data_IF_868839599497
#
_entry.id   IF_868839599497
#
_cell.length_a   1.000
_cell.length_b   1.000
_cell.length_c   1.000
_cell.angle_alpha   90.00
_cell.angle_beta   90.00
_cell.angle_gamma   90.00
#
_symmetry.space_group_name_H-M   'P 1'
#
loop_
_entity.id
_entity.type
_entity.pdbx_description
1 polymer ?
#
# COMPACT_ATOMS: atom_id res chain seq x y z
N UNK A 1 -14.61 9.50 23.95
CA UNK A 1 -13.87 10.04 22.39
C UNK A 1 -14.83 9.32 21.69
N UNK A 2 -15.19 9.99 20.65
CA UNK A 2 -15.89 9.75 19.43
C UNK A 2 -15.10 10.04 17.63
N UNK A 3 -14.47 9.05 17.24
CA UNK A 3 -14.01 9.03 16.07
C UNK A 3 -14.61 8.35 14.91
N UNK A 4 -14.30 9.05 13.87
CA UNK A 4 -15.15 8.88 12.24
C UNK A 4 -13.66 8.27 11.64
N UNK A 5 -13.87 7.39 10.99
CA UNK A 5 -13.00 6.95 10.38
C UNK A 5 -13.60 6.90 8.89
N UNK A 6 -12.78 7.64 7.89
CA UNK A 6 -12.99 7.62 6.58
C UNK A 6 -11.77 6.13 5.65
N UNK A 7 -12.39 5.40 5.00
CA UNK A 7 -11.60 4.07 4.94
C UNK A 7 -11.87 3.40 3.28
N UNK A 8 -10.71 3.63 2.57
CA UNK A 8 -10.84 3.16 1.64
C UNK A 8 -11.21 1.62 1.18
N UNK A 9 -11.32 1.18 2.23
CA UNK A 9 -12.02 -0.69 2.28
C UNK A 9 -13.06 -0.49 3.32
N UNK A 10 -13.75 -1.51 3.57
CA UNK A 10 -14.98 -1.88 4.31
C UNK A 10 -14.87 -2.32 5.77
N UNK A 11 -12.97 -2.02 6.03
CA UNK A 11 -12.95 -2.83 7.29
C UNK A 11 -13.19 -4.22 7.51
N UNK A 12 -13.79 -3.93 9.09
CA UNK A 12 -14.55 -5.29 9.21
C UNK A 12 -16.28 -5.71 8.83
N UNK A 13 -16.75 -4.38 8.24
CA UNK A 13 -17.95 -4.51 7.74
C UNK A 13 -18.29 -5.80 7.44
N UNK A 14 -17.45 -6.72 6.08
CA UNK A 14 -17.33 -7.64 5.69
C UNK A 14 -17.88 -8.88 5.82
N UNK A 15 -16.96 -8.73 7.15
CA UNK A 15 -16.87 -9.80 7.90
C UNK A 15 -17.98 -10.99 8.90
N UNK A 16 -18.57 -11.70 8.04
CA UNK A 16 -19.27 -12.57 8.55
C UNK A 16 -18.06 -13.84 8.05
N UNK A 17 -17.26 -14.03 9.45
CA UNK A 17 -16.82 -15.07 9.23
C UNK A 17 -14.93 -14.88 8.41
N UNK A 18 -14.13 -13.93 8.45
CA UNK A 18 -12.81 -13.59 8.13
C UNK A 18 -12.59 -12.05 7.22
N UNK A 19 -12.00 -11.55 7.43
CA UNK A 19 -11.23 -10.53 6.79
C UNK A 19 -10.86 -10.73 5.43
N UNK A 20 -11.70 -11.00 4.74
CA UNK A 20 -10.22 -11.55 3.19
C UNK A 20 -10.37 -10.21 2.22
N UNK A 21 -9.87 -9.22 2.85
CA UNK A 21 -9.30 -8.02 1.66
C UNK A 21 -7.81 -8.10 1.64
N UNK A 22 -7.72 -8.39 0.32
CA UNK A 22 -6.41 -8.06 0.14
C UNK A 22 -5.78 -6.50 0.31
N UNK A 23 -4.65 -6.17 0.35
CA UNK A 23 -4.77 -4.59 0.47
C UNK A 23 -5.14 -3.69 2.15
N UNK A 24 -6.01 -4.12 2.15
CA UNK A 24 -6.83 -3.61 3.30
C UNK A 24 -6.66 -3.71 4.94
N UNK A 25 -6.07 -5.02 4.56
CA UNK A 25 -6.14 -5.67 6.06
C UNK A 25 -5.56 -4.90 7.35
N UNK A 26 -4.87 -4.36 7.21
CA UNK A 26 -4.21 -3.49 8.25
C UNK A 26 -4.89 -2.57 9.00
N UNK A 27 -5.91 -1.83 8.10
CA UNK A 27 -7.38 -1.17 8.46
C UNK A 27 -8.15 -2.02 9.42
N UNK A 28 -8.27 -3.27 9.16
CA UNK A 28 -9.18 -4.27 10.22
C UNK A 28 -8.36 -4.89 10.92
N UNK A 29 -7.16 -4.99 11.16
CA UNK A 29 -6.32 -5.60 12.32
C UNK A 29 -5.86 -3.98 13.23
N UNK A 30 -6.15 -2.86 12.79
CA UNK A 30 -6.70 -1.43 13.48
C UNK A 30 -7.96 -1.39 14.24
N UNK A 31 -9.00 -1.54 13.79
CA UNK A 31 -10.42 -1.82 14.03
C UNK A 31 -10.40 -2.34 14.76
N UNK A 32 -9.79 -4.05 14.54
CA UNK A 32 -10.01 -5.04 16.11
C UNK A 32 -9.36 -4.55 17.53
N UNK A 33 -8.18 -3.82 17.65
CA UNK A 33 -7.03 -3.69 18.16
C UNK A 33 -7.93 -2.50 18.93
N UNK A 34 -8.21 -1.02 18.33
CA UNK A 34 -9.13 -0.09 18.73
C UNK A 34 -10.11 0.05 19.92
N UNK A 35 -11.33 -0.98 19.50
CA UNK A 35 -12.57 -0.82 19.95
C UNK A 35 -11.85 -1.94 20.95
N UNK A 36 -10.85 -2.14 21.50
CA UNK A 36 -11.21 -2.99 22.75
C UNK A 36 -10.57 -1.59 24.13
N UNK A 37 -10.60 -0.60 23.36
CA UNK A 37 -11.21 0.64 24.44
C UNK A 37 -12.11 0.92 24.61
N UNK A 38 -12.73 0.98 25.88
CA UNK A 38 -13.65 1.47 26.68
C UNK A 38 -13.80 2.49 26.30
N UNK A 39 -13.29 3.51 26.04
CA UNK A 39 -13.34 5.16 26.09
C UNK A 39 -13.37 5.57 24.57
N UNK A 40 -13.66 4.96 24.05
CA UNK A 40 -13.57 5.40 22.17
C UNK A 40 -15.09 4.40 21.60
N UNK A 41 -15.89 5.51 20.96
CA UNK A 41 -16.92 5.17 20.09
C UNK A 41 -16.43 5.11 18.52
N UNK A 42 -16.33 4.38 17.64
CA UNK A 42 -15.97 3.96 16.08
C UNK A 42 -16.79 3.96 15.63
N UNK A 43 -16.42 4.96 14.33
CA UNK A 43 -17.78 4.91 13.10
C UNK A 43 -17.21 5.03 12.15
N UNK A 44 -17.28 4.13 11.31
CA UNK A 44 -16.07 3.68 10.10
C UNK A 44 -17.36 4.19 8.94
N UNK A 45 -16.57 4.59 7.82
CA UNK A 45 -17.13 5.28 6.64
C UNK A 45 -16.49 4.53 5.20
N UNK A 46 -17.30 4.38 4.21
CA UNK A 46 -16.76 3.68 3.11
C UNK A 46 -18.00 3.63 2.05
N UNK A 47 -16.74 4.08 0.65
CA UNK A 47 -17.63 3.17 -0.40
C UNK A 47 -18.16 2.19 -0.68
N UNK A 48 -19.44 1.81 -0.59
CA UNK A 48 -20.25 0.72 -1.34
C UNK A 48 -20.85 0.71 -2.50
N UNK A 49 -21.10 -0.28 -3.16
CA UNK A 49 -21.95 -0.34 -4.40
C UNK A 49 -23.43 -0.84 -3.69
N UNK A 50 -24.81 -0.34 -4.41
CA UNK A 50 -26.15 -0.89 -4.07
C UNK A 50 -26.53 -0.15 -3.47
N UNK A 51 -27.47 -0.23 -1.84
CA UNK A 51 -28.38 0.24 -1.62
C UNK A 51 -28.03 0.28 -0.17
N UNK A 52 -26.79 1.11 0.64
CA UNK A 52 -25.89 0.49 1.72
C UNK A 52 -26.79 0.91 2.65
N UNK A 53 -26.74 0.23 4.04
CA UNK A 53 -27.75 0.44 5.16
C UNK A 53 -26.34 0.47 6.47
N UNK A 54 -26.84 2.01 7.10
CA UNK A 54 -26.31 2.10 8.47
C UNK A 54 -26.67 0.77 9.49
N UNK A 55 -25.66 0.64 9.63
CA UNK A 55 -25.34 -1.18 10.81
C UNK A 55 -24.65 -0.68 11.44
N UNK A 56 -25.04 -0.92 12.87
CA UNK A 56 -24.23 -0.65 14.25
C UNK A 56 -23.43 -2.62 14.87
N UNK A 57 -22.81 -2.93 15.05
CA UNK A 57 -21.77 -3.97 15.09
C UNK A 57 -21.32 -3.82 16.78
N UNK A 58 -21.63 -4.45 18.00
CA UNK A 58 -20.61 -4.50 18.97
C UNK A 58 -20.49 -2.50 19.36
N UNK A 59 -19.30 -2.41 19.24
CA UNK A 59 -18.65 -1.54 19.19
C UNK A 59 -17.91 -0.33 18.49
N UNK A 60 -18.76 -0.70 16.97
CA UNK A 60 -18.30 0.33 15.50
C UNK A 60 -20.03 0.20 14.46
N UNK A 61 -20.02 1.61 14.66
CA UNK A 61 -21.04 2.24 13.78
C UNK A 61 -20.30 2.27 12.17
N UNK A 62 -21.06 1.64 11.21
CA UNK A 62 -20.81 1.51 9.87
C UNK A 62 -21.68 2.42 9.19
N UNK A 63 -20.55 3.35 8.24
CA UNK A 63 -21.87 4.15 7.50
C UNK A 63 -21.15 3.87 5.84
N UNK A 64 -21.70 2.78 5.41
CA UNK A 64 -21.48 2.89 3.88
C UNK A 64 -21.88 4.10 3.09
N UNK A 65 -21.22 4.36 2.40
CA UNK A 65 -21.83 5.24 1.44
C UNK A 65 -22.16 4.99 0.24
N UNK A 66 -23.15 5.19 -0.75
CA UNK A 66 -23.52 4.57 -1.98
C UNK A 66 -22.25 5.28 -3.01
N UNK A 67 -21.76 4.38 -3.43
CA UNK A 67 -20.69 4.86 -4.61
C UNK A 67 -21.82 5.64 -6.10
N UNK A 68 -21.51 6.21 -6.58
CA UNK A 68 -22.43 6.92 -7.80
C UNK A 68 -21.57 5.76 -9.36
N UNK A 69 -23.00 5.12 -9.39
CA UNK A 69 -22.51 4.68 -11.01
C UNK A 69 -22.44 5.21 -11.62
N UNK A 70 -21.05 5.40 -12.44
CA UNK A 70 -20.65 6.69 -13.92
C UNK A 70 -21.53 6.11 -14.61
N UNK A 71 -21.61 7.25 -15.77
CA UNK A 71 -22.88 7.39 -16.58
C UNK A 71 -21.70 7.29 -17.82
N UNK A 72 -22.29 7.89 -19.15
CA UNK A 72 -21.41 7.67 -20.22
C UNK A 72 -20.91 9.21 -20.00
N UNK A 73 -21.69 10.11 -19.72
CA UNK A 73 -21.03 11.99 -20.03
C UNK A 73 -19.64 11.77 -18.76
N UNK A 74 -20.06 10.75 -17.63
CA UNK A 74 -18.63 10.79 -16.88
C UNK A 74 -17.57 10.08 -17.60
N UNK A 75 -17.43 9.13 -18.53
CA UNK A 75 -16.47 8.54 -19.54
C UNK A 75 -15.74 9.49 -19.84
N UNK A 76 -16.64 10.22 -20.63
CA UNK A 76 -16.69 11.11 -22.00
C UNK A 76 -16.13 12.53 -20.95
N UNK A 77 -15.96 12.80 -19.73
CA UNK A 77 -15.64 13.73 -18.87
C UNK A 77 -14.26 13.45 -18.67
N UNK A 78 -14.27 12.10 -17.83
CA UNK A 78 -12.81 11.73 -18.21
C UNK A 78 -11.78 11.24 -18.80
N UNK A 79 -12.54 10.81 -20.18
CA UNK A 79 -11.59 11.05 -21.16
C UNK A 79 -11.00 12.37 -21.95
N UNK A 80 -11.39 13.65 -21.39
CA UNK A 80 -11.48 14.87 -22.16
C UNK A 80 -10.36 15.71 -20.91
N UNK A 81 -10.12 14.80 -19.67
CA UNK A 81 -9.54 15.16 -18.15
C UNK A 81 -10.54 16.92 -17.97
N UNK A 82 -11.53 16.34 -18.01
CA UNK A 82 -12.70 17.70 -17.65
C UNK A 82 -12.36 18.06 -15.66
N UNK A 83 -11.72 18.93 -15.59
CA UNK A 83 -11.07 19.01 -14.38
C UNK A 83 -12.26 19.77 -13.49
N UNK A 84 -12.75 21.02 -13.95
CA UNK A 84 -14.44 21.47 -13.67
C UNK A 84 -15.65 20.35 -13.21
N UNK A 85 -15.69 19.06 -14.48
CA UNK A 85 -16.57 18.20 -14.02
C UNK A 85 -16.11 17.48 -12.48
N UNK A 86 -14.84 17.51 -12.80
CA UNK A 86 -14.37 16.50 -11.49
C UNK A 86 -14.44 17.28 -10.12
N UNK A 87 -14.09 18.58 -10.00
CA UNK A 87 -14.72 19.56 -9.09
C UNK A 87 -16.46 19.42 -8.43
N UNK A 88 -16.69 19.85 -9.53
CA UNK A 88 -18.54 19.75 -9.36
C UNK A 88 -19.14 18.24 -8.54
N UNK A 89 -18.17 16.70 -8.60
CA UNK A 89 -18.52 15.51 -8.20
C UNK A 89 -17.85 15.68 -6.89
N UNK A 90 -16.85 16.47 -6.54
CA UNK A 90 -16.47 16.75 -4.98
C UNK A 90 -17.57 17.09 -4.56
N UNK A 91 -18.43 18.43 -4.71
CA UNK A 91 -19.35 18.81 -4.02
C UNK A 91 -20.25 17.46 -3.47
N UNK A 92 -21.15 17.26 -4.63
CA UNK A 92 -21.95 15.93 -4.21
C UNK A 92 -21.41 14.85 -2.99
N UNK A 93 -19.78 14.43 -3.00
CA UNK A 93 -19.29 13.51 -2.09
C UNK A 93 -19.04 14.27 -0.54
N UNK A 94 -18.70 15.71 -1.12
CA UNK A 94 -18.92 16.10 0.21
C UNK A 94 -20.08 16.49 1.31
N UNK A 95 -21.02 16.94 0.74
CA UNK A 95 -22.50 16.23 1.23
C UNK A 95 -22.75 15.36 2.09
N UNK A 96 -22.57 13.87 1.02
CA UNK A 96 -22.81 12.58 1.90
C UNK A 96 -21.82 12.45 2.92
N UNK A 97 -20.18 13.36 3.18
CA UNK A 97 -19.93 13.06 4.32
C UNK A 97 -20.39 13.85 5.41
N UNK A 98 -20.85 15.11 5.22
CA UNK A 98 -21.44 15.82 6.10
C UNK A 98 -22.89 15.07 6.59
N UNK A 99 -23.37 14.55 5.87
CA UNK A 99 -24.40 13.76 6.28
C UNK A 99 -24.01 12.84 7.56
N UNK A 100 -23.08 12.22 7.33
CA UNK A 100 -22.48 10.85 8.32
C UNK A 100 -22.01 11.55 9.63
N UNK A 101 -21.34 13.38 9.22
CA UNK A 101 -20.58 14.03 10.55
C UNK A 101 -21.81 14.35 11.16
N UNK A 102 -22.88 14.79 10.89
CA UNK A 102 -24.21 15.50 11.62
C UNK A 102 -24.48 14.26 12.38
N UNK A 103 -24.57 12.91 11.84
CA UNK A 103 -25.54 11.74 12.37
C UNK A 103 -24.50 10.99 13.71
N UNK A 104 -22.67 11.22 13.25
CA UNK A 104 -22.53 10.70 14.36
C UNK A 104 -22.01 11.64 15.21
N UNK A 105 -21.89 13.03 14.94
CA UNK A 105 -21.20 13.91 15.96
C UNK A 105 -19.66 13.55 16.07
N UNK A 106 -18.87 13.22 15.62
CA UNK A 106 -17.22 13.05 16.01
C UNK A 106 -16.77 13.99 16.43
N UNK A 107 -15.68 13.66 17.71
CA UNK A 107 -14.66 14.56 18.31
C UNK A 107 -13.31 14.79 17.02
N UNK A 108 -13.41 13.76 16.19
CA UNK A 108 -12.11 13.65 15.46
C UNK A 108 -12.43 13.06 14.31
N UNK A 109 -12.07 13.19 13.10
CA UNK A 109 -12.32 12.17 11.94
C UNK A 109 -10.85 12.09 11.07
N UNK A 110 -10.70 10.62 11.07
CA UNK A 110 -9.45 10.03 10.57
C UNK A 110 -9.72 9.60 9.10
N UNK A 111 -8.64 9.73 8.42
CA UNK A 111 -9.05 9.55 6.58
C UNK A 111 -7.82 8.70 6.14
N UNK A 112 -8.07 7.35 5.78
CA UNK A 112 -7.74 6.60 5.76
C UNK A 112 -6.65 6.69 3.92
N UNK A 113 -5.52 7.05 3.41
CA UNK A 113 -4.92 7.73 2.34
C UNK A 113 -5.22 8.83 1.57
N UNK A 114 -5.49 9.49 0.53
CA UNK A 114 -4.97 10.19 -0.37
C UNK A 114 -6.36 9.91 -1.58
N UNK A 115 -6.49 8.95 -1.84
CA UNK A 115 -6.62 7.80 -3.41
C UNK A 115 -8.01 8.52 -3.64
N UNK A 116 -8.96 8.70 -2.53
CA UNK A 116 -10.39 8.67 -2.78
C UNK A 116 -10.61 10.01 -2.39
N UNK A 117 -12.23 10.63 -2.45
CA UNK A 117 -12.95 11.78 -2.31
C UNK A 117 -12.65 12.43 -0.17
N UNK A 118 -12.41 11.28 0.21
CA UNK A 118 -12.70 11.45 1.52
C UNK A 118 -12.13 12.33 2.34
N UNK A 119 -10.77 13.00 1.57
CA UNK A 119 -9.74 13.53 2.56
C UNK A 119 -10.04 15.18 2.18
N UNK A 120 -11.43 15.06 0.97
CA UNK A 120 -12.12 16.61 0.76
C UNK A 120 -12.84 16.72 1.87
N UNK A 121 -12.62 16.58 3.11
CA UNK A 121 -13.70 16.73 3.97
C UNK A 121 -12.92 17.52 4.84
N UNK A 122 -12.34 17.45 4.82
CA UNK A 122 -11.37 18.99 5.49
C UNK A 122 -11.84 19.87 5.14
N UNK A 123 -12.12 19.96 3.78
CA UNK A 123 -12.47 21.80 3.23
C UNK A 123 -13.96 22.13 3.78
N UNK A 124 -14.84 21.31 4.30
CA UNK A 124 -16.39 21.62 4.51
C UNK A 124 -16.69 21.20 6.04
N UNK A 125 -15.92 20.60 6.87
CA UNK A 125 -15.88 20.69 8.37
C UNK A 125 -15.54 21.48 8.94
N UNK A 126 -15.59 21.45 10.76
CA UNK A 126 -14.73 22.30 11.57
C UNK A 126 -14.22 21.67 12.69
N UNK A 127 -14.29 19.62 12.43
CA UNK A 127 -14.04 19.04 13.08
C UNK A 127 -12.56 18.55 12.59
N UNK A 128 -11.76 18.42 13.22
CA UNK A 128 -9.92 17.62 13.06
C UNK A 128 -10.54 16.95 12.29
N UNK A 129 -9.67 17.13 11.38
CA UNK A 129 -9.40 15.80 10.49
C UNK A 129 -8.12 15.39 10.06
N UNK A 130 -7.20 14.26 10.52
CA UNK A 130 -6.11 13.91 10.09
C UNK A 130 -5.75 12.86 9.04
N UNK A 131 -5.13 13.00 8.09
CA UNK A 131 -4.86 12.37 6.71
C UNK A 131 -3.88 10.79 7.69
N UNK A 132 -4.27 9.64 7.43
CA UNK A 132 -3.00 8.68 7.23
C UNK A 132 -2.79 8.36 6.40
N UNK A 133 -1.85 8.83 5.98
CA UNK A 133 -0.46 8.66 4.37
C UNK A 133 -0.56 6.80 4.23
N UNK A 134 -1.22 6.59 3.17
CA UNK A 134 -0.85 4.91 2.57
C UNK A 134 0.01 5.37 1.31
N UNK A 135 -0.43 6.04 0.47
CA UNK A 135 0.86 6.68 -0.65
C UNK A 135 0.69 8.04 -1.02
N UNK A 136 0.98 8.71 -2.13
CA UNK A 136 0.92 9.48 -2.74
C UNK A 136 0.98 9.62 -4.04
N UNK A 137 -0.07 9.23 -4.68
CA UNK A 137 -0.20 8.97 -6.18
C UNK A 137 0.11 10.72 -7.02
N UNK A 138 0.51 11.79 -6.01
CA UNK A 138 0.93 12.38 -7.24
C UNK A 138 2.39 12.53 -7.25
N UNK A 139 3.21 11.67 -6.58
CA UNK A 139 4.96 11.39 -6.30
C UNK A 139 4.75 9.88 -7.59
N UNK A 140 3.56 9.17 -6.87
CA UNK A 140 3.44 7.48 -7.94
C UNK A 140 3.46 8.18 -9.57
N UNK A 141 2.76 9.35 -9.95
CA UNK A 141 2.71 9.35 -11.51
C UNK A 141 3.98 9.65 -12.43
N UNK A 142 4.90 9.70 -11.64
CA UNK A 142 6.48 9.75 -12.60
C UNK A 142 6.96 8.90 -12.45
N UNK A 143 6.72 8.16 -11.37
CA UNK A 143 7.50 6.73 -11.37
C UNK A 143 6.26 5.42 -11.95
N UNK A 144 5.17 5.66 -12.62
CA UNK A 144 4.39 4.89 -12.93
C UNK A 144 4.86 3.89 -14.15
N UNK A 145 4.99 4.31 -14.50
CA UNK A 145 6.11 3.13 -15.74
C UNK A 145 7.53 2.87 -15.53
N UNK A 146 8.14 1.79 -15.53
CA UNK A 146 9.25 1.61 -15.26
C UNK A 146 10.18 1.87 -16.48
N UNK A 147 11.68 2.18 -16.31
CA UNK A 147 12.69 3.14 -17.54
C UNK A 147 12.31 2.25 -18.49
N UNK A 148 12.32 2.80 -19.86
CA UNK A 148 12.43 2.22 -21.03
C UNK A 148 10.30 2.34 -21.98
N UNK A 149 9.82 1.87 -20.33
CA UNK A 149 8.43 1.96 -20.98
C UNK A 149 7.76 3.29 -21.05
N UNK A 150 6.64 3.36 -22.44
CA UNK A 150 6.03 4.87 -22.32
C UNK A 150 4.43 4.84 -22.56
N UNK A 151 3.69 5.57 -22.01
CA UNK A 151 2.51 6.03 -22.21
C UNK A 151 2.02 5.57 -23.28
N UNK A 152 2.82 5.38 -24.68
CA UNK A 152 2.50 5.64 -25.92
C UNK A 152 2.08 3.68 -26.25
N UNK A 153 3.52 2.84 -25.84
CA UNK A 153 3.98 1.27 -26.15
C UNK A 153 2.77 1.21 -24.52
N UNK A 154 2.15 1.21 -23.68
CA UNK A 154 1.35 0.97 -22.63
C UNK A 154 0.06 1.11 -22.99
N UNK A 155 -0.24 2.18 -23.76
CA UNK A 155 -1.61 2.39 -24.55
C UNK A 155 -1.90 1.54 -25.80
N UNK A 156 -0.96 1.49 -26.42
CA UNK A 156 -1.17 0.67 -27.57
C UNK A 156 -0.52 -0.99 -27.42
N UNK A 157 -0.33 -1.37 -26.19
CA UNK A 157 0.10 -2.68 -26.12
C UNK A 157 -1.25 -3.67 -26.42
N UNK A 158 -2.27 -3.28 -27.26
CA UNK A 158 -3.21 -4.34 -27.70
C UNK A 158 -3.96 -3.27 -29.04
N UNK A 159 -4.06 -4.16 -30.19
CA UNK A 159 -4.85 -4.07 -31.24
C UNK A 159 -6.23 -3.52 -31.36
N UNK A 160 -6.72 -3.60 -30.11
CA UNK A 160 -8.32 -3.48 -29.70
C UNK A 160 -8.56 -2.79 -29.45
N UNK A 161 -9.38 -1.56 -29.69
CA UNK A 161 -9.82 -0.17 -30.35
C UNK A 161 -10.53 -0.28 -28.81
N UNK A 162 -11.17 -1.39 -28.21
CA UNK A 162 -12.02 -1.18 -26.84
C UNK A 162 -11.05 -1.43 -25.54
N UNK A 163 -9.52 -1.90 -26.02
CA UNK A 163 -8.76 -1.83 -24.45
C UNK A 163 -7.96 -0.65 -24.80
N UNK A 164 -7.21 0.15 -25.98
CA UNK A 164 -6.86 1.21 -26.24
C UNK A 164 -7.73 2.35 -25.68
N UNK A 165 -9.38 2.62 -25.25
CA UNK A 165 -9.53 3.15 -25.04
C UNK A 165 -10.02 3.02 -23.65
N UNK A 166 -9.72 1.86 -22.82
CA UNK A 166 -9.67 1.38 -21.21
C UNK A 166 -8.18 1.79 -20.84
N UNK A 167 -7.12 1.91 -21.32
CA UNK A 167 -6.48 1.76 -21.31
C UNK A 167 -5.61 4.19 -20.96
N UNK A 168 -6.41 4.35 -22.02
CA UNK A 168 -6.41 5.90 -22.09
C UNK A 168 -7.39 6.76 -20.77
N UNK A 169 -8.38 6.00 -20.88
CA UNK A 169 -9.39 6.17 -19.65
C UNK A 169 -8.54 6.02 -18.36
N UNK A 170 -8.28 4.95 -18.18
CA UNK A 170 -7.34 4.65 -17.09
C UNK A 170 -6.09 5.58 -16.23
N UNK A 171 -5.51 6.21 -17.55
CA UNK A 171 -4.32 7.26 -17.27
C UNK A 171 -5.54 8.68 -17.16
N UNK A 172 -6.22 8.89 -17.66
CA UNK A 172 -6.71 9.68 -17.44
C UNK A 172 -7.88 10.04 -16.03
N UNK A 173 -7.97 8.91 -15.35
CA UNK A 173 -8.29 8.86 -14.27
C UNK A 173 -7.74 8.75 -13.06
N UNK A 174 -6.55 8.15 -13.59
CA UNK A 174 -5.43 8.78 -12.53
C UNK A 174 -4.71 9.97 -12.41
N UNK A 175 -4.90 10.99 -13.63
CA UNK A 175 -4.49 12.00 -13.35
C UNK A 175 -5.51 13.30 -12.66
N UNK A 176 -7.23 12.90 -12.55
CA UNK A 176 -7.77 13.50 -12.01
C UNK A 176 -7.62 13.21 -10.98
N UNK A 177 -7.15 11.69 -10.15
CA UNK A 177 -7.23 11.43 -9.12
C UNK A 177 -5.72 12.18 -8.38
N UNK A 178 -4.91 12.35 -9.02
CA UNK A 178 -3.82 13.17 -8.79
C UNK A 178 -3.90 15.27 -9.09
N UNK A 179 -4.79 15.29 -9.55
CA UNK A 179 -5.08 16.80 -9.55
C UNK A 179 -6.21 16.41 -8.36
N UNK A 180 -7.12 15.64 -7.49
CA UNK A 180 -8.01 15.93 -6.41
C UNK A 180 -6.99 15.98 -5.06
N UNK A 181 -5.95 15.16 -5.36
CA UNK A 181 -4.77 14.77 -4.23
C UNK A 181 -4.47 16.00 -3.77
N UNK A 182 -3.43 16.65 -5.16
CA UNK A 182 -3.40 18.34 -4.47
C UNK A 182 -3.75 19.03 -3.83
N UNK A 183 -5.36 18.54 -4.02
CA UNK A 183 -6.66 19.78 -2.83
C UNK A 183 -6.50 19.29 -1.62
N UNK A 184 -6.22 17.61 -1.43
CA UNK A 184 -6.36 17.33 -0.17
C UNK A 184 -5.16 17.54 0.25
N UNK A 185 -4.07 17.35 0.10
CA UNK A 185 -2.72 17.57 0.83
C UNK A 185 -2.67 18.83 0.95
N UNK A 186 -3.19 19.74 0.43
CA UNK A 186 -3.41 21.10 0.40
C UNK A 186 -4.30 21.92 2.08
N UNK A 187 -5.05 21.11 2.17
CA UNK A 187 -6.63 21.47 3.01
C UNK A 187 -6.31 20.78 4.49
N UNK A 188 -6.02 19.55 4.41
CA UNK A 188 -5.55 18.97 5.70
C UNK A 188 -4.55 19.45 6.56
N UNK A 189 -4.75 19.08 7.78
CA UNK A 189 -3.82 20.44 8.76
C UNK A 189 -3.14 19.24 9.38
N UNK A 190 -3.44 17.85 9.67
CA UNK A 190 -3.12 16.58 10.51
C UNK A 190 -2.63 16.04 9.92
N UNK A 191 -1.14 14.93 9.66
CA UNK A 191 -1.14 14.20 8.83
C UNK A 191 -0.72 12.58 10.22
N UNK A 192 -0.70 11.51 9.75
CA UNK A 192 -0.24 10.34 10.03
C UNK A 192 0.96 10.01 8.85
N UNK A 193 1.96 9.62 8.58
CA UNK A 193 2.71 8.89 7.91
C UNK A 193 3.83 8.11 8.49
N UNK A 194 4.20 7.75 8.01
CA UNK A 194 5.26 6.39 8.20
C UNK A 194 6.33 6.67 8.08
N UNK A 195 7.23 7.17 7.37
CA UNK A 195 8.43 7.34 6.76
C UNK A 195 8.88 8.84 6.60
N UNK A 196 10.35 9.37 6.06
CA UNK A 196 10.80 10.37 5.99
C UNK A 196 10.51 10.82 4.55
N UNK A 197 9.93 9.74 3.66
CA UNK A 197 9.81 10.25 2.19
C UNK A 197 8.37 10.77 2.13
N UNK A 198 7.38 10.35 2.96
CA UNK A 198 5.91 11.01 3.12
C UNK A 198 5.90 12.18 4.09
N UNK A 199 6.92 12.78 4.95
CA UNK A 199 7.13 13.53 5.78
C UNK A 199 7.01 14.88 4.88
N UNK A 200 8.42 14.47 4.24
CA UNK A 200 8.90 15.48 3.05
C UNK A 200 8.22 16.14 2.03
N UNK A 201 7.24 14.99 1.42
CA UNK A 201 6.45 15.20 0.92
C UNK A 201 5.25 16.29 0.82
N UNK A 202 4.68 15.90 2.36
CA UNK A 202 3.67 16.55 3.28
C UNK A 202 4.23 18.09 3.11
N UNK A 203 5.29 18.12 4.09
CA UNK A 203 5.74 19.16 4.20
C UNK A 203 6.13 20.66 2.86
N UNK A 204 6.18 19.80 1.21
CA UNK A 204 6.17 20.89 0.45
C UNK A 204 4.85 20.95 -0.56
N UNK A 205 3.78 20.13 0.01
CA UNK A 205 2.36 20.56 -0.18
C UNK A 205 1.20 21.48 0.80
N UNK A 206 2.45 21.59 2.20
CA UNK A 206 1.16 22.03 3.06
C UNK A 206 2.80 22.44 4.58
N UNK A 207 3.37 23.37 4.21
CA UNK A 207 4.48 23.41 5.47
C UNK A 207 3.92 23.40 6.79
N UNK A 208 3.14 23.90 6.35
CA UNK A 208 2.18 24.45 8.19
C UNK A 208 1.49 23.08 8.44
N UNK A 209 1.39 21.76 7.84
CA UNK A 209 0.59 20.92 8.72
C UNK A 209 1.36 20.45 9.74
N UNK A 210 0.85 19.62 10.62
CA UNK A 210 1.31 18.76 11.82
C UNK A 210 1.36 17.50 10.74
N UNK A 211 2.60 16.98 11.41
CA UNK A 211 2.50 15.57 11.01
C UNK A 211 3.72 14.69 12.22
N UNK A 212 2.52 13.29 12.44
CA UNK A 212 2.91 12.74 13.40
C UNK A 212 3.48 11.40 12.53
N UNK A 213 4.58 10.88 13.25
CA UNK A 213 4.61 9.26 13.04
C UNK A 213 3.88 8.25 13.72
N UNK A 214 3.49 7.39 13.17
CA UNK A 214 2.97 6.11 13.34
C UNK A 214 2.55 4.98 12.22
N UNK A 215 2.82 4.24 13.10
CA UNK A 215 2.98 2.99 11.72
C UNK A 215 2.01 1.96 11.39
N UNK A 216 1.55 1.21 11.00
CA UNK A 216 0.83 -0.06 10.75
C UNK A 216 0.55 -1.22 11.48
N UNK A 217 -0.58 -1.44 11.95
CA UNK A 217 -0.84 -2.81 12.64
C UNK A 217 -0.77 -3.64 11.66
N UNK A 218 0.28 -4.93 11.25
CA UNK A 218 0.28 -6.04 10.52
C UNK A 218 -0.58 -7.03 10.32
N UNK A 219 -1.57 -7.62 9.48
CA UNK A 219 -2.10 -8.98 9.40
C UNK A 219 -1.89 -9.74 10.28
N UNK A 220 -2.87 -10.61 11.38
CA UNK A 220 -2.72 -11.34 12.64
C UNK A 220 -1.32 -12.73 12.47
N UNK A 221 -1.84 -13.14 11.66
CA UNK A 221 -1.01 -14.08 11.11
C UNK A 221 0.97 -14.15 11.20
N UNK A 222 1.26 -12.78 11.00
CA UNK A 222 2.53 -12.43 11.04
C UNK A 222 3.55 -11.87 12.59
N UNK A 223 1.91 -11.76 13.54
CA UNK A 223 2.45 -11.84 15.01
C UNK A 223 2.68 -13.22 15.70
N UNK A 224 2.25 -14.12 14.88
CA UNK A 224 2.30 -15.08 15.45
C UNK A 224 4.27 -15.79 15.69
N UNK A 225 4.66 -16.24 16.43
CA UNK A 225 6.13 -16.81 16.87
C UNK A 225 5.97 -18.10 15.85
N UNK A 226 6.13 -17.96 14.81
CA UNK A 226 6.78 -19.08 13.85
C UNK A 226 8.33 -19.03 13.40
N UNK A 227 9.19 -20.13 13.77
CA UNK A 227 10.72 -20.50 13.54
C UNK A 227 10.79 -19.96 12.10
N UNK A 228 11.50 -19.68 11.92
CA UNK A 228 11.81 -19.77 9.93
C UNK A 228 12.72 -20.84 9.82
N UNK A 229 12.07 -21.60 8.32
CA UNK A 229 13.29 -22.61 7.79
C UNK A 229 14.32 -22.01 7.09
N UNK A 230 15.47 -21.98 7.33
CA UNK A 230 16.44 -21.38 5.98
C UNK A 230 16.36 -23.01 4.99
N UNK A 231 16.01 -22.54 3.97
CA UNK A 231 15.86 -24.05 3.14
C UNK A 231 17.48 -24.02 2.14
N UNK A 232 17.94 -24.99 1.82
CA UNK A 232 19.23 -25.57 0.88
C UNK A 232 19.03 -24.55 -0.57
N UNK A 233 17.85 -24.91 -0.86
CA UNK A 233 17.67 -24.03 -2.02
C UNK A 233 17.38 -23.08 -1.79
N UNK A 234 17.57 -21.71 -3.06
CA UNK A 234 17.42 -20.80 -2.95
C UNK A 234 16.29 -20.44 -3.06
N UNK A 235 15.28 -20.05 -2.19
CA UNK A 235 13.78 -19.61 -2.13
C UNK A 235 13.41 -18.20 -2.27
N UNK A 236 13.28 -17.56 -3.32
CA UNK A 236 13.01 -15.97 -3.23
C UNK A 236 11.54 -15.79 -3.36
N UNK A 237 10.88 -14.61 -2.29
CA UNK A 237 9.32 -14.59 -2.30
C UNK A 237 9.28 -13.19 -2.94
N UNK A 238 8.63 -12.70 -3.73
CA UNK A 238 8.35 -11.56 -3.88
C UNK A 238 6.61 -11.33 -3.92
N UNK A 239 6.12 -9.80 -3.92
CA UNK A 239 4.59 -9.76 -3.74
C UNK A 239 4.24 -8.75 -4.45
N UNK A 240 4.11 -8.82 -6.21
CA UNK A 240 3.67 -7.62 -6.72
C UNK A 240 2.26 -7.68 -7.33
N UNK A 241 1.72 -6.31 -7.24
CA UNK A 241 0.38 -6.45 -8.01
C UNK A 241 0.33 -5.37 -8.94
N UNK A 242 -0.09 -5.10 -9.98
CA UNK A 242 -0.46 -3.92 -10.57
C UNK A 242 -0.33 -3.12 -9.86
N UNK A 243 -0.30 -1.56 -10.11
CA UNK A 243 0.74 -0.87 -11.41
C UNK A 243 2.39 -1.44 -11.56
N UNK A 244 2.09 -0.81 -12.86
CA UNK A 244 3.80 -1.48 -13.53
C UNK A 244 5.05 -0.84 -12.72
N UNK A 245 4.91 0.11 -11.82
CA UNK A 245 5.72 0.59 -10.79
C UNK A 245 6.06 -0.33 -9.86
N UNK A 246 5.44 -1.09 -9.69
CA UNK A 246 5.75 -2.48 -8.42
C UNK A 246 7.15 -3.12 -9.21
N UNK A 247 7.10 -2.96 -10.38
CA UNK A 247 8.79 -3.89 -11.30
C UNK A 247 9.04 -4.86 -11.63
N UNK A 248 8.27 -5.52 -11.68
CA UNK A 248 7.81 -7.06 -12.26
C UNK A 248 9.11 -7.56 -13.82
N UNK A 249 9.52 -6.55 -14.33
CA UNK A 249 10.51 -6.14 -15.12
C UNK A 249 11.94 -6.38 -14.35
N UNK A 250 12.17 -5.62 -13.27
CA UNK A 250 13.23 -6.02 -12.01
C UNK A 250 13.36 -7.14 -11.96
N UNK A 251 12.37 -7.98 -11.35
CA UNK A 251 12.21 -9.16 -11.66
C UNK A 251 13.00 -10.04 -12.31
N UNK A 252 12.21 -10.25 -13.76
CA UNK A 252 12.83 -10.73 -14.81
C UNK A 252 14.23 -10.72 -15.51
N UNK A 253 14.51 -9.36 -14.85
CA UNK A 253 16.00 -9.08 -15.33
C UNK A 253 17.03 -9.94 -14.36
N UNK A 254 16.56 -9.57 -13.22
CA UNK A 254 17.48 -9.96 -12.06
C UNK A 254 17.82 -11.64 -11.53
N UNK A 255 16.20 -12.49 -12.29
CA UNK A 255 15.93 -13.57 -12.49
C UNK A 255 16.95 -14.16 -13.43
N UNK A 256 16.86 -13.62 -14.77
CA UNK A 256 17.95 -13.90 -15.55
C UNK A 256 19.36 -13.87 -15.10
N UNK A 257 19.76 -12.98 -14.97
CA UNK A 257 21.41 -12.50 -14.49
C UNK A 257 21.71 -13.81 -13.55
N UNK A 258 20.85 -14.60 -12.29
CA UNK A 258 20.85 -15.33 -11.52
C UNK A 258 21.17 -16.49 -12.07
N UNK A 259 20.48 -16.54 -12.79
CA UNK A 259 20.34 -17.99 -13.89
C UNK A 259 21.05 -18.27 -14.97
N UNK A 260 21.56 -17.16 -15.51
CA UNK A 260 22.14 -17.11 -16.94
C UNK A 260 23.67 -16.87 -17.15
N UNK A 261 23.84 -16.06 -15.75
CA UNK A 261 25.21 -15.65 -15.67
C UNK A 261 25.61 -15.66 -14.68
N UNK A 262 25.40 -16.10 -13.37
CA UNK A 262 25.62 -16.72 -12.01
C UNK A 262 25.48 -18.36 -11.88
N UNK A 263 24.42 -19.12 -12.85
CA UNK A 263 24.19 -20.20 -12.56
C UNK A 263 23.57 -20.86 -11.71
N UNK A 264 23.02 -19.77 -10.71
CA UNK A 264 22.06 -20.47 -9.58
C UNK A 264 21.20 -21.13 -9.60
N UNK A 265 20.84 -22.33 -8.97
CA UNK A 265 19.42 -23.15 -8.98
C UNK A 265 18.90 -22.30 -7.78
N UNK A 266 17.82 -21.86 -8.22
CA UNK A 266 16.40 -21.52 -7.36
C UNK A 266 14.76 -21.60 -7.75
N UNK A 267 14.28 -20.70 -6.73
CA UNK A 267 12.95 -20.87 -7.12
C UNK A 267 12.90 -19.74 -6.87
N UNK A 268 11.90 -18.61 -7.77
CA UNK A 268 11.16 -17.26 -7.66
C UNK A 268 9.56 -17.38 -7.19
N UNK A 269 9.12 -16.69 -6.48
CA UNK A 269 7.27 -17.42 -5.96
C UNK A 269 7.41 -15.82 -6.03
N UNK A 270 6.27 -15.37 -7.46
CA UNK A 270 6.03 -13.75 -7.31
C UNK A 270 4.63 -14.02 -6.64
N UNK A 271 3.76 -13.39 -5.71
CA UNK A 271 2.40 -13.24 -5.24
C UNK A 271 1.72 -12.13 -5.60
N UNK A 272 0.43 -12.37 -6.43
CA UNK A 272 -0.03 -10.85 -6.46
C UNK A 272 -0.86 -11.27 -7.90
N UNK A 273 -1.71 -10.02 -8.10
CA UNK A 273 -2.39 -9.99 -9.50
C UNK A 273 -1.26 -9.33 -10.72
N UNK A 274 -0.76 -10.29 -11.78
CA UNK A 274 0.44 -9.98 -11.97
C UNK A 274 -0.16 -10.24 -13.19
N UNK A 275 0.12 -9.20 -14.29
CA UNK A 275 -0.35 -9.65 -15.51
C UNK A 275 1.31 -9.49 -16.75
N UNK A 276 1.70 -10.58 -16.90
CA UNK A 276 2.83 -10.78 -17.24
C UNK A 276 3.37 -10.08 -18.98
N UNK A 277 2.15 -10.42 -19.65
CA UNK A 277 2.38 -10.12 -21.24
C UNK A 277 2.97 -9.15 -21.96
N UNK A 278 2.63 -7.70 -21.09
CA UNK A 278 3.32 -6.35 -21.51
C UNK A 278 4.58 -5.98 -21.35
N UNK A 279 5.08 -6.68 -20.22
CA UNK A 279 6.48 -7.05 -19.73
C UNK A 279 7.11 -7.53 -20.17
N UNK A 280 7.41 -8.98 -20.52
CA UNK A 280 7.61 -9.82 -20.91
C UNK A 280 7.99 -9.97 -22.91
N UNK A 281 6.62 -9.15 -23.37
CA UNK A 281 7.39 -8.89 -24.51
C UNK A 281 8.03 -7.68 -24.78
N UNK A 282 8.00 -6.82 -23.80
CA UNK A 282 9.03 -5.29 -23.94
C UNK A 282 10.22 -5.77 -23.74
N UNK A 283 10.78 -6.27 -23.20
CA UNK A 283 11.78 -7.15 -22.40
C UNK A 283 12.44 -8.15 -22.97
N UNK A 284 11.84 -8.65 -23.75
CA UNK A 284 11.83 -10.69 -24.27
C UNK A 284 12.39 -11.68 -23.39
N UNK A 285 11.92 -11.06 -21.91
CA UNK A 285 12.00 -12.85 -21.02
C UNK A 285 11.10 -12.50 -20.63
N UNK A 286 11.07 -14.38 -20.67
CA UNK A 286 9.41 -14.96 -20.42
C UNK A 286 9.96 -15.33 -18.73
N UNK A 287 9.12 -15.15 -17.89
CA UNK A 287 8.75 -15.71 -16.32
C UNK A 287 9.30 -17.53 -16.21
N UNK A 288 9.22 -18.12 -17.11
CA UNK A 288 9.32 -19.60 -17.05
C UNK A 288 10.56 -20.13 -17.35
N UNK A 289 11.31 -18.85 -18.02
CA UNK A 289 12.76 -19.16 -18.96
C UNK A 289 13.51 -18.43 -17.69
N UNK A 290 13.02 -17.87 -16.91
CA UNK A 290 14.06 -17.88 -15.69
C UNK A 290 13.47 -17.97 -14.19
N UNK A 291 12.93 -19.31 -14.02
CA UNK A 291 12.32 -20.20 -12.83
C UNK A 291 11.45 -18.50 -11.87
N UNK A 292 10.84 -18.02 -12.86
CA UNK A 292 10.45 -17.02 -11.88
C UNK A 292 8.87 -17.66 -11.48
N UNK A 293 8.05 -18.40 -10.63
CA UNK A 293 6.36 -18.72 -10.67
C UNK A 293 5.83 -17.22 -10.19
N UNK A 294 4.43 -17.74 -11.37
CA UNK A 294 3.26 -16.29 -10.92
C UNK A 294 2.28 -17.16 -9.97
N UNK A 295 2.48 -16.91 -8.95
CA UNK A 295 1.43 -17.97 -7.54
C UNK A 295 -0.04 -17.41 -7.55
N UNK A 296 -0.12 -16.03 -8.17
CA UNK A 296 -1.55 -15.55 -7.92
C UNK A 296 -1.74 -14.60 -6.23
N UNK A 297 -2.70 -14.58 -6.66
CA UNK A 297 -3.25 -14.04 -4.88
C UNK A 297 -3.16 -14.93 -3.89
N UNK A 298 -2.70 -14.91 -2.66
CA UNK A 298 -2.41 -15.86 -1.32
C UNK A 298 -3.13 -15.01 -0.58
N UNK A 299 -3.66 -15.80 0.74
CA UNK A 299 -4.01 -15.63 1.90
C UNK A 299 -3.19 -15.30 2.81
N UNK A 300 -3.08 -14.89 4.11
CA UNK A 300 -2.20 -14.02 4.78
C UNK A 300 -1.06 -14.83 5.25
N UNK A 301 -1.89 -16.59 5.27
CA UNK A 301 -1.75 -17.28 6.28
C UNK A 301 -0.97 -17.87 5.51
N UNK A 302 -1.24 -18.48 3.80
CA UNK A 302 -0.53 -19.16 2.72
C UNK A 302 0.72 -18.25 2.61
N UNK A 303 0.79 -16.82 2.71
CA UNK A 303 1.91 -15.83 2.29
C UNK A 303 3.04 -16.29 3.38
N UNK A 304 2.11 -16.43 4.84
CA UNK A 304 3.16 -16.11 5.91
C UNK A 304 4.08 -17.92 6.07
N UNK A 305 3.07 -18.79 5.60
CA UNK A 305 4.12 -20.18 5.84
C UNK A 305 5.11 -20.39 4.02
N UNK A 306 4.35 -19.55 2.84
CA UNK A 306 5.82 -19.64 1.84
C UNK A 306 7.21 -19.08 2.58
N UNK A 307 6.64 -17.79 3.06
CA UNK A 307 7.63 -16.70 3.64
C UNK A 307 8.43 -17.55 4.82
N UNK A 308 8.02 -18.38 5.81
CA UNK A 308 8.88 -19.16 6.59
C UNK A 308 9.84 -19.91 6.16
N UNK A 309 9.64 -20.68 4.86
CA UNK A 309 10.23 -21.20 3.72
C UNK A 309 11.11 -21.00 2.88
N UNK A 310 11.01 -19.55 3.02
CA UNK A 310 12.02 -18.46 1.94
C UNK A 310 13.33 -18.72 2.30
N UNK A 311 14.35 -18.65 1.58
CA UNK A 311 15.59 -17.85 1.92
C UNK A 311 15.75 -16.46 2.09
N UNK A 312 14.95 -15.41 1.26
CA UNK A 312 15.19 -13.99 1.46
C UNK A 312 13.28 -13.59 0.90
N UNK A 313 13.19 -12.25 1.08
CA UNK A 313 12.36 -11.75 0.37
C UNK A 313 12.39 -10.36 -0.62
N UNK A 314 12.35 -10.45 -1.89
CA UNK A 314 12.90 -9.20 -2.58
C UNK A 314 11.58 -8.25 -2.69
N UNK A 315 11.95 -7.28 -3.02
CA UNK A 315 11.18 -6.02 -2.74
C UNK A 315 11.59 -5.16 -4.57
N UNK A 316 11.43 -4.69 -5.49
CA UNK A 316 11.64 -4.42 -6.77
C UNK A 316 10.60 -3.44 -7.56
N UNK A 317 10.06 -2.50 -6.59
CA UNK A 317 9.38 -1.31 -6.79
C UNK A 317 10.07 -0.21 -7.31
N UNK A 318 9.74 0.66 -8.50
CA UNK A 318 10.00 1.99 -8.83
C UNK A 318 9.93 3.26 -7.87
N UNK A 319 8.86 3.01 -6.65
CA UNK A 319 8.09 3.86 -6.05
C UNK A 319 7.32 3.15 -5.12
N UNK A 320 7.28 3.12 -3.75
CA UNK A 320 6.63 3.28 -2.58
C UNK A 320 6.79 3.45 -1.54
N UNK A 321 5.87 3.52 -0.58
CA UNK A 321 6.25 4.13 0.87
C UNK A 321 6.23 3.57 1.66
N UNK A 322 5.56 2.64 2.32
CA UNK A 322 5.64 1.92 3.12
C UNK A 322 4.88 0.19 2.72
N UNK A 323 5.94 -0.47 2.15
CA UNK A 323 5.09 -1.82 1.60
C UNK A 323 5.10 -2.86 2.68
N UNK A 324 3.70 -3.05 2.78
CA UNK A 324 3.15 -3.87 4.22
C UNK A 324 3.55 -5.55 4.26
N UNK A 325 4.15 -6.08 3.07
CA UNK A 325 4.66 -7.50 2.54
C UNK A 325 5.94 -7.20 3.18
N UNK A 326 7.18 -6.33 2.76
CA UNK A 326 8.14 -5.84 3.45
C UNK A 326 8.25 -6.07 5.11
N UNK A 327 7.29 -4.72 5.65
CA UNK A 327 7.10 -4.75 7.16
C UNK A 327 7.19 -6.67 7.88
N UNK A 328 5.98 -7.43 6.66
CA UNK A 328 5.53 -8.35 7.13
C UNK A 328 7.33 -9.74 7.21
N UNK A 329 7.56 -9.37 5.91
CA UNK A 329 8.62 -10.13 6.09
C UNK A 329 9.54 -9.89 6.76
N UNK A 330 9.86 -8.83 7.18
CA UNK A 330 10.63 -8.73 8.56
C UNK A 330 10.26 -9.08 9.74
N UNK A 331 9.16 -8.70 9.71
CA UNK A 331 8.22 -9.21 11.19
C UNK A 331 8.57 -10.69 11.60
N UNK A 332 8.95 -11.64 10.57
CA UNK A 332 8.91 -13.18 10.82
C UNK A 332 10.39 -13.05 10.28
N UNK A 333 11.61 -12.31 10.70
CA UNK A 333 12.48 -12.64 10.14
C UNK A 333 13.51 -13.05 8.95
N UNK A 334 12.95 -12.88 8.22
CA UNK A 334 12.84 -12.58 6.48
C UNK A 334 13.86 -11.86 6.26
N UNK A 335 15.27 -12.19 5.83
CA UNK A 335 16.09 -10.93 5.29
C UNK A 335 15.83 -10.27 4.47
N UNK A 336 16.02 -9.01 3.61
CA UNK A 336 15.39 -8.66 2.38
C UNK A 336 16.40 -7.97 1.41
N UNK A 337 16.24 -7.93 0.48
CA UNK A 337 16.61 -7.28 -0.71
C UNK A 337 15.91 -6.40 -1.48
N UNK A 338 15.88 -5.03 -1.32
CA UNK A 338 14.67 -4.03 -1.61
C UNK A 338 15.24 -2.70 -2.49
N UNK A 339 14.60 -2.74 -3.51
CA UNK A 339 14.99 -1.23 -4.20
C UNK A 339 14.75 -0.22 -3.08
N UNK A 340 15.96 1.04 -3.58
CA UNK A 340 16.12 2.68 -2.09
C UNK A 340 15.12 3.31 -3.04
N UNK A 341 14.25 3.18 -3.08
CA UNK A 341 13.24 4.08 -3.35
C UNK A 341 11.60 4.11 -2.32
N UNK A 342 11.46 5.94 -2.47
CA UNK A 342 10.59 6.62 -1.52
C UNK A 342 10.93 6.01 -0.46
N UNK A 343 9.57 5.77 1.18
CA UNK A 343 10.25 5.33 2.01
C UNK A 343 10.77 4.15 2.16
N UNK A 344 10.64 3.69 1.08
CA UNK A 344 11.58 2.05 1.50
C UNK A 344 12.74 1.84 2.70
N UNK A 345 13.76 3.33 2.36
CA UNK A 345 14.81 3.79 2.72
C UNK A 345 14.91 3.86 4.52
N UNK A 346 13.36 4.07 4.84
CA UNK A 346 12.58 4.52 6.49
C UNK A 346 12.45 2.77 6.99
N UNK A 347 12.39 1.89 6.11
CA UNK A 347 12.16 0.37 6.74
C UNK A 347 13.42 -0.32 6.70
N UNK A 348 14.50 0.05 6.28
CA UNK A 348 15.84 -1.06 6.19
C UNK A 348 16.86 -0.25 6.30
N UNK A 349 17.90 -0.48 7.40
CA UNK A 349 18.95 -0.43 7.29
C UNK A 349 20.28 -0.94 6.58
N UNK A 350 20.86 -0.38 5.81
CA UNK A 350 21.57 -1.10 4.69
C UNK A 350 22.86 -2.05 5.10
N UNK A 351 22.81 -3.13 4.87
CA UNK A 351 23.64 -4.45 5.46
C UNK A 351 23.44 -4.51 6.89
N UNK A 352 22.29 -4.41 7.76
CA UNK A 352 22.05 -5.17 8.58
C UNK A 352 21.09 -5.19 8.62
N UNK A 353 19.54 -4.79 8.39
CA UNK A 353 17.97 -5.16 8.66
C UNK A 353 18.16 -6.08 7.07
N UNK A 354 18.90 -5.39 6.04
CA UNK A 354 18.25 -5.67 4.84
C UNK A 354 19.59 -4.72 4.11
N UNK A 355 19.29 -5.31 2.60
CA UNK A 355 19.84 -4.75 1.39
C UNK A 355 19.32 -4.24 0.56
N UNK A 356 19.55 -2.30 0.61
CA UNK A 356 19.41 -1.38 -0.62
C UNK A 356 19.83 -1.39 -1.49
N UNK A 357 19.38 -1.40 -2.77
CA UNK A 357 19.75 -1.60 -4.12
C UNK A 357 18.96 -0.16 -4.62
N UNK A 358 19.93 0.35 -5.70
CA UNK A 358 19.04 1.84 -6.46
C UNK A 358 18.03 1.15 -7.34
N UNK A 359 17.65 1.42 -7.86
CA UNK A 359 16.22 1.05 -8.85
C UNK A 359 16.86 1.29 -9.96
N UNK A 360 16.19 0.11 -10.96
CA UNK A 360 16.95 -0.57 -12.17
C UNK A 360 18.09 -0.86 -12.09
N UNK A 361 18.90 -1.84 -10.86
CA UNK A 361 20.13 -1.95 -11.20
C UNK A 361 19.63 -3.59 -10.42
N UNK A 362 19.53 -4.61 -11.63
CA UNK A 362 19.04 -5.82 -11.44
C UNK A 362 20.27 -6.50 -11.08
N UNK A 363 21.73 -5.92 -11.63
CA UNK A 363 22.99 -6.82 -11.10
C UNK A 363 23.41 -6.88 -9.80
N UNK A 364 23.14 -5.41 -8.94
CA UNK A 364 23.68 -5.17 -7.92
C UNK A 364 22.61 -5.98 -7.30
N UNK A 365 21.12 -6.09 -7.21
CA UNK A 365 19.97 -6.96 -6.69
C UNK A 365 20.37 -8.24 -6.96
N UNK A 366 20.97 -9.39 -8.19
CA UNK A 366 21.36 -10.25 -8.31
C UNK A 366 22.68 -10.43 -7.36
N UNK A 367 23.27 -10.02 -7.22
CA UNK A 367 24.73 -9.63 -6.42
C UNK A 367 24.67 -10.11 -4.94
N UNK A 368 23.50 -8.84 -4.05
CA UNK A 368 22.95 -9.02 -2.93
C UNK A 368 22.28 -10.26 -2.50
N UNK A 369 21.22 -10.84 -3.85
CA UNK A 369 21.08 -12.13 -3.26
C UNK A 369 21.63 -13.54 -3.71
N UNK A 370 22.77 -13.63 -4.07
CA UNK A 370 24.09 -14.27 -4.32
C UNK A 370 24.30 -14.06 -2.67
N UNK A 371 24.78 -12.98 -2.57
CA UNK A 371 25.50 -12.89 -1.36
C UNK A 371 24.95 -13.14 -0.01
N UNK A 372 23.80 -13.17 0.21
CA UNK A 372 22.99 -13.63 1.13
C UNK A 372 22.52 -14.99 0.89
N UNK A 373 22.63 -15.36 -0.36
CA UNK A 373 22.27 -16.82 -0.46
C UNK A 373 23.56 -18.01 0.13
N UNK A 374 24.99 -17.42 0.15
CA UNK A 374 25.89 -18.19 -0.12
C UNK A 374 26.66 -17.79 1.81
N UNK A 375 26.18 -17.08 1.96
CA UNK A 375 26.46 -16.51 3.73
C UNK A 375 25.03 -16.97 4.69
N UNK A 376 24.79 -17.87 5.03
CA UNK A 376 23.97 -18.77 5.69
C UNK A 376 23.51 -17.88 7.28
N UNK A 377 24.91 -17.39 7.59
CA UNK A 377 25.14 -16.73 8.90
C UNK A 377 24.94 -15.57 8.82
N UNK A 378 25.10 -14.50 8.19
CA UNK A 378 24.46 -12.86 7.43
C UNK A 378 23.47 -13.05 7.10
N UNK A 379 23.10 -13.74 6.39
CA UNK A 379 21.34 -13.89 6.24
C UNK A 379 20.67 -14.21 7.68
N UNK A 380 21.07 -15.17 8.38
CA UNK A 380 20.21 -15.62 9.72
C UNK A 380 20.59 -14.09 10.95
N UNK A 381 21.68 -13.33 11.21
CA UNK A 381 22.01 -12.38 11.24
C UNK A 381 20.63 -10.70 10.81
N UNK A 382 20.57 -10.59 9.45
CA UNK A 382 20.15 -10.47 9.17
C UNK A 382 18.55 -9.81 9.24
N UNK A 383 18.11 -11.30 9.39
CA UNK A 383 16.62 -11.40 9.22
C UNK A 383 16.88 -11.38 10.95
N UNK A 384 17.27 -11.72 12.07
CA UNK A 384 17.07 -11.06 13.31
C UNK A 384 17.19 -10.20 13.64
N UNK A 385 17.98 -9.24 13.48
CA UNK A 385 17.83 -7.97 13.71
C UNK A 385 16.67 -7.11 12.67
N UNK A 386 16.13 -7.53 11.51
CA UNK A 386 15.24 -7.19 11.25
C UNK A 386 13.82 -7.28 11.77
N UNK A 387 13.86 -8.96 12.07
CA UNK A 387 12.71 -9.03 13.95
C UNK A 387 12.15 -7.71 14.46
N UNK A 388 13.86 -7.96 14.91
CA UNK A 388 13.60 -6.42 16.07
C UNK A 388 13.55 -5.43 15.94
N UNK A 389 13.72 -5.05 14.58
CA UNK A 389 12.97 -3.57 14.40
C UNK A 389 11.57 -3.50 14.01
N UNK A 390 11.43 -4.46 13.41
CA UNK A 390 10.13 -4.99 13.08
C UNK A 390 9.18 -4.98 14.10
N UNK A 391 9.44 -5.88 15.18
CA UNK A 391 8.86 -5.74 16.36
C UNK A 391 8.02 -4.81 17.53
N UNK A 392 9.21 -4.04 17.34
CA UNK A 392 8.88 -2.77 17.67
C UNK A 392 8.25 -1.84 17.09
N UNK A 393 8.25 -1.80 15.68
CA UNK A 393 7.68 -0.76 14.91
C UNK A 393 6.22 -0.99 14.66
N UNK A 394 6.11 -2.57 14.62
CA UNK A 394 4.40 -2.56 14.81
C UNK A 394 3.75 -3.32 15.85
N UNK A 395 4.67 -3.30 16.99
CA UNK A 395 3.88 -3.19 18.54
C UNK A 395 1.80 -2.57 18.42
N UNK A 396 1.25 -3.57 18.84
CA UNK A 396 0.22 -3.24 18.51
C UNK A 396 -0.07 -2.08 19.53
N UNK A 397 0.23 -2.64 21.21
CA UNK A 397 0.16 -1.60 22.11
C UNK A 397 0.70 0.05 21.94
N UNK A 398 2.14 -0.02 21.19
CA UNK A 398 2.51 1.33 21.13
C UNK A 398 1.83 2.14 19.83
N UNK A 399 1.36 1.34 19.14
CA UNK A 399 0.89 2.15 17.86
C UNK A 399 -0.70 2.46 18.39
N UNK A 400 -1.61 1.69 19.11
CA UNK A 400 -2.72 1.72 19.97
C UNK A 400 -2.33 3.68 20.76
N UNK A 401 -0.92 3.39 21.79
CA UNK A 401 -1.35 4.55 22.47
C UNK A 401 -0.48 5.95 21.93
N UNK A 402 0.28 5.69 20.68
CA UNK A 402 0.76 6.75 19.97
C UNK A 402 -0.71 7.35 19.29
N UNK A 403 -1.28 6.54 18.79
CA UNK A 403 -2.49 7.18 17.79
C UNK A 403 -3.68 7.44 18.75
N UNK A 404 -4.19 7.25 20.09
CA UNK A 404 -4.90 8.19 21.21
C UNK A 404 -3.91 9.16 21.47
N UNK A 405 -3.20 9.38 21.93
CA UNK A 405 -2.00 10.28 22.22
C UNK A 405 -2.01 11.50 21.20
N UNK A 406 -2.09 11.09 19.84
CA UNK A 406 -2.06 12.03 18.39
C UNK A 406 -3.46 12.54 18.64
N UNK A 407 -4.84 11.97 19.13
CA UNK A 407 -5.92 12.37 19.16
C UNK A 407 -6.46 12.83 20.32
N UNK A 408 -5.74 13.14 21.56
CA UNK A 408 -5.76 13.72 22.21
C UNK A 408 -5.12 15.00 22.07
N UNK A 409 -3.87 15.54 21.62
CA UNK A 409 -3.37 16.08 21.38
C UNK A 409 -4.05 17.11 20.08
N UNK A 410 -4.53 16.62 18.89
CA UNK A 410 -5.40 17.08 18.32
C UNK A 410 -6.83 17.84 18.53
N UNK A 411 -7.31 16.99 19.85
CA UNK A 411 -8.43 18.08 19.99
C UNK A 411 -8.17 18.71 21.42
N UNK A 412 -6.64 18.68 21.38
CA UNK A 412 -6.81 19.63 22.78
C UNK A 412 -7.18 19.16 24.31
N UNK A 413 -7.29 17.61 24.36
CA UNK A 413 -7.58 17.17 25.58
C UNK A 413 -5.71 16.37 26.21
#
# INVERSE_FOLDING_TARGET
MRVLWFTNTPSCYASKGGCVYNGGGWISSLEQEIVKRDDIELAVSFFMDGQPVKVKREHTTYYPIPQRKKKIFDTISILMLRKDVETETWKNYERLFLDVIEDFNPDIIQVFGSEKQFGLVARVTKIPVILHIQGILTLYQDAFLPPFFSWNGWIKQSWNPIKILKSIKRKREWELSVYREKEILRNVAHYIGRTEWDFRAVKLFNPCASYYYGSEILRQEFYENVQRKNPERLVIVTTISFPPYKGFDMVLHTANILKNIVGLNFEWLCFGNINPNYIERHINIHHNDVNVHIMGVATAEELRDVMVNATLYVHTSYIDNSPNSLCESQMIGLPSVVTAVGGVPSLVDDGETGYLVPSNDAYQMAYCIQKLYLNKEKNKEMGTAAKVVAQKRHSKEIIIDELFKTYNEIIGK
#
